data_IF_061181505814
#
_entry.id   IF_061181505814
#
_cell.length_a   1.000
_cell.length_b   1.000
_cell.length_c   1.000
_cell.angle_alpha   90.00
_cell.angle_beta   90.00
_cell.angle_gamma   90.00
#
_symmetry.space_group_name_H-M   'P 1'
#
loop_
_entity.id
_entity.type
_entity.pdbx_description
1 polymer ?
#
# COMPACT_ATOMS: atom_id res chain seq x y z
N UNK A 1 10.04 -21.23 -17.08
CA UNK A 1 8.55 -21.64 -16.87
C UNK A 1 8.22 -19.92 -15.94
N UNK A 2 7.61 -18.67 -16.49
CA UNK A 2 7.73 -17.55 -16.28
C UNK A 2 6.33 -17.35 -15.31
N UNK A 3 6.51 -18.53 -13.85
CA UNK A 3 5.25 -18.16 -13.02
C UNK A 3 4.61 -16.94 -12.72
N UNK A 4 3.85 -15.99 -13.72
CA UNK A 4 3.30 -15.27 -13.83
C UNK A 4 2.06 -15.48 -12.45
N UNK A 5 2.58 -15.82 -11.23
CA UNK A 5 1.23 -15.75 -10.29
C UNK A 5 0.38 -14.11 -10.10
N UNK A 6 -0.47 -13.61 -11.49
CA UNK A 6 -0.51 -12.47 -11.10
C UNK A 6 -2.13 -12.78 -10.06
N UNK A 7 -1.78 -11.55 -8.88
CA UNK A 7 -2.55 -11.52 -8.16
C UNK A 7 -4.32 -11.82 -8.10
N UNK A 8 -4.62 -11.20 -9.22
CA UNK A 8 -5.72 -11.15 -9.84
C UNK A 8 -6.43 -12.40 -10.13
N UNK A 9 -5.78 -13.56 -10.38
CA UNK A 9 -6.08 -14.54 -10.81
C UNK A 9 -6.16 -15.81 -9.75
N UNK A 10 -5.41 -15.01 -7.58
CA UNK A 10 -5.48 -15.90 -7.36
C UNK A 10 -6.49 -16.77 -6.89
N UNK A 11 -7.08 -17.71 -6.25
CA UNK A 11 -8.19 -18.28 -5.77
C UNK A 11 -7.88 -17.73 -4.24
N UNK A 12 -8.23 -16.85 -3.46
CA UNK A 12 -8.04 -16.59 -2.01
C UNK A 12 -9.22 -17.09 -1.07
N UNK A 13 -8.17 -17.66 -0.42
CA UNK A 13 -8.94 -18.32 1.11
C UNK A 13 -8.67 -17.73 2.32
N UNK A 14 -9.66 -17.29 3.15
CA UNK A 14 -9.54 -16.55 4.51
C UNK A 14 -9.33 -17.39 5.39
N UNK A 15 -8.35 -17.87 6.32
CA UNK A 15 -7.71 -17.90 7.46
C UNK A 15 -9.39 -18.25 8.47
N UNK A 16 -9.29 -19.27 8.92
CA UNK A 16 -10.56 -19.24 10.39
C UNK A 16 -9.63 -18.92 11.46
N UNK A 17 -8.56 -19.05 12.00
CA UNK A 17 -8.36 -18.50 13.33
C UNK A 17 -7.73 -17.13 13.29
N UNK A 18 -7.60 -16.17 11.56
CA UNK A 18 -7.12 -14.71 11.68
C UNK A 18 -8.04 -14.29 10.20
N UNK A 19 -9.41 -13.72 10.64
CA UNK A 19 -9.93 -12.88 9.32
C UNK A 19 -9.11 -11.79 8.74
N UNK A 20 -8.55 -11.31 9.01
CA UNK A 20 -7.76 -9.95 8.10
C UNK A 20 -6.40 -11.01 7.43
N UNK A 21 -6.66 -12.71 7.33
CA UNK A 21 -5.39 -13.24 6.59
C UNK A 21 -6.20 -13.80 5.53
N UNK A 22 -5.08 -13.44 4.12
CA UNK A 22 -5.53 -14.41 3.11
C UNK A 22 -4.71 -15.07 2.71
N UNK A 23 -4.93 -16.30 2.08
CA UNK A 23 -3.90 -16.92 1.52
C UNK A 23 -4.43 -17.11 -0.32
N UNK A 24 -3.70 -17.22 -1.06
CA UNK A 24 -3.92 -17.63 -2.26
C UNK A 24 -3.28 -19.37 -2.39
N UNK A 25 -4.06 -20.51 -3.15
CA UNK A 25 -4.09 -21.44 -2.78
C UNK A 25 -2.97 -22.06 -4.15
N UNK A 26 -2.92 -21.35 -5.52
CA UNK A 26 -1.94 -21.26 -6.12
C UNK A 26 -0.67 -20.99 -6.01
N UNK A 27 -0.43 -20.06 -5.45
CA UNK A 27 0.78 -19.44 -5.18
C UNK A 27 1.55 -19.56 -4.36
N UNK A 28 1.06 -19.53 -3.36
CA UNK A 28 1.61 -19.70 -1.79
C UNK A 28 1.68 -18.17 -1.26
N UNK A 29 0.81 -17.39 -1.56
CA UNK A 29 1.06 -15.80 -1.34
C UNK A 29 -0.22 -15.65 -0.28
N UNK A 30 0.69 -15.06 0.82
CA UNK A 30 -0.96 -14.21 1.81
C UNK A 30 -0.63 -13.18 1.59
N UNK A 31 -1.95 -12.63 2.02
CA UNK A 31 -2.27 -10.84 1.65
C UNK A 31 -2.88 -10.48 3.10
N UNK A 32 -2.46 -9.46 3.94
CA UNK A 32 -3.16 -9.32 4.95
C UNK A 32 -4.47 -7.94 4.67
N UNK A 33 -5.52 -7.98 5.07
CA UNK A 33 -6.29 -6.43 4.53
C UNK A 33 -6.28 -5.68 5.49
N UNK A 34 -5.05 -5.84 6.72
CA UNK A 34 -4.52 -4.86 7.68
C UNK A 34 -3.06 -4.53 7.46
N UNK A 35 -2.56 -4.62 6.59
CA UNK A 35 -1.29 -3.95 5.70
C UNK A 35 -1.56 -2.97 5.27
N UNK A 36 -2.10 -1.74 6.25
CA UNK A 36 -2.34 -0.40 5.83
C UNK A 36 -1.32 -0.70 4.62
N UNK A 37 -1.98 0.07 3.24
CA UNK A 37 -1.10 1.00 2.44
C UNK A 37 -0.55 2.24 3.38
N UNK A 38 0.98 1.62 4.10
CA UNK A 38 1.49 3.19 4.33
C UNK A 38 1.26 3.96 3.74
N UNK A 39 0.87 5.12 3.87
CA UNK A 39 1.28 6.20 4.95
C UNK A 39 2.68 6.30 3.91
N UNK A 40 3.41 5.90 2.99
CA UNK A 40 4.77 6.55 2.75
C UNK A 40 4.42 7.74 1.85
N UNK A 41 2.80 8.12 1.22
CA UNK A 41 3.44 9.07 0.42
C UNK A 41 1.99 10.43 0.79
N UNK A 42 1.47 9.53 2.17
CA UNK A 42 1.07 11.15 2.92
C UNK A 42 1.50 12.17 3.10
N UNK A 43 2.61 11.88 3.93
CA UNK A 43 3.79 12.65 5.09
C UNK A 43 4.22 13.60 3.90
N UNK A 44 4.90 12.70 2.38
CA UNK A 44 5.88 13.38 2.20
C UNK A 44 4.84 14.62 1.09
N UNK A 45 3.62 14.65 0.68
CA UNK A 45 2.76 15.54 0.08
C UNK A 45 3.17 17.05 1.42
N UNK A 46 2.63 17.00 2.61
CA UNK A 46 2.27 17.88 3.49
C UNK A 46 4.11 18.40 3.25
N UNK A 47 5.35 17.68 3.41
CA UNK A 47 6.47 18.50 3.85
C UNK A 47 6.54 19.08 2.30
N UNK A 48 6.21 18.72 1.08
CA UNK A 48 6.18 19.39 -0.30
C UNK A 48 5.08 20.74 0.01
N UNK A 49 4.21 20.96 0.57
CA UNK A 49 3.01 22.03 0.61
C UNK A 49 3.70 22.61 1.42
N UNK A 50 4.26 22.70 2.57
CA UNK A 50 5.33 23.18 3.54
C UNK A 50 6.23 23.92 3.05
N UNK A 51 7.12 23.68 2.67
CA UNK A 51 8.29 23.84 1.71
C UNK A 51 7.78 25.11 0.47
N UNK A 52 6.86 24.76 -0.42
CA UNK A 52 6.61 25.58 -1.64
C UNK A 52 5.26 26.67 -0.85
N UNK A 53 4.97 26.46 0.40
CA UNK A 53 3.89 27.56 1.01
C UNK A 53 5.12 28.58 1.47
N UNK A 54 6.16 28.39 1.95
CA UNK A 54 7.18 29.13 2.93
C UNK A 54 7.87 29.92 1.80
N UNK A 55 8.32 29.12 0.28
CA UNK A 55 8.81 29.58 -0.47
C UNK A 55 7.88 30.97 -1.36
N UNK A 56 6.62 30.87 -0.98
CA UNK A 56 5.68 31.58 -1.92
C UNK A 56 5.40 32.81 -0.79
N UNK A 57 5.55 32.57 0.68
CA UNK A 57 5.84 33.78 1.54
C UNK A 57 6.88 34.51 1.13
N UNK A 58 8.04 34.04 1.29
CA UNK A 58 9.19 34.53 1.45
C UNK A 58 9.61 35.84 -0.09
N UNK A 59 9.02 34.81 -1.34
CA UNK A 59 8.69 35.76 -2.92
C UNK A 59 7.74 36.53 -2.65
N UNK A 60 6.72 36.88 -2.16
CA UNK A 60 6.08 37.82 -1.85
C UNK A 60 6.65 39.09 -0.91
N UNK A 61 7.27 38.50 -0.09
CA UNK A 61 7.96 39.52 0.78
C UNK A 61 8.90 40.55 0.43
#
# INVERSE_FOLDING_TARGET
>A
MLDKCEEMYCPWVRDTQKPDHYYCLRCKRERWVNRSISDEGEGFVWIILFVVGVGIAIALQ
#
